data_IF_068991749401
#
_entry.id   IF_068991749401
#
_cell.length_a   1.000
_cell.length_b   1.000
_cell.length_c   1.000
_cell.angle_alpha   90.00
_cell.angle_beta   90.00
_cell.angle_gamma   90.00
#
_symmetry.space_group_name_H-M   'P 1'
#
loop_
_entity.id
_entity.type
_entity.pdbx_description
1 polymer ?
#
# COMPACT_ATOMS: atom_id res chain seq x y z
N UNK A 1 8.56 -14.44 23.24
CA UNK A 1 8.24 -14.76 22.00
C UNK A 1 8.88 -15.50 21.23
N UNK A 2 9.17 -16.83 21.42
CA UNK A 2 10.12 -18.22 20.86
C UNK A 2 9.97 -17.74 18.85
N UNK A 3 10.95 -18.11 18.52
CA UNK A 3 11.06 -18.62 16.92
C UNK A 3 10.22 -19.23 16.06
N UNK A 4 9.53 -20.38 17.18
CA UNK A 4 8.54 -21.35 16.83
C UNK A 4 7.36 -20.31 16.82
N UNK A 5 6.98 -19.95 17.77
CA UNK A 5 5.52 -18.58 18.18
C UNK A 5 5.48 -18.08 16.70
N UNK A 6 6.70 -16.86 16.15
CA UNK A 6 6.90 -16.22 15.31
C UNK A 6 6.82 -16.66 13.96
N UNK A 7 6.97 -18.28 13.56
CA UNK A 7 6.98 -18.59 12.19
C UNK A 7 5.55 -19.50 11.96
N UNK A 8 4.42 -19.65 13.37
CA UNK A 8 3.50 -19.55 13.52
C UNK A 8 2.75 -18.66 13.22
N UNK A 9 2.95 -16.91 13.68
CA UNK A 9 2.22 -15.93 13.39
C UNK A 9 2.45 -15.82 12.25
N UNK A 10 3.33 -15.79 11.35
CA UNK A 10 3.71 -15.74 9.87
C UNK A 10 2.37 -16.41 9.14
N UNK A 11 2.66 -18.01 9.79
CA UNK A 11 1.27 -18.43 8.80
C UNK A 11 0.29 -18.52 8.98
N UNK A 12 -0.23 -17.77 10.22
CA UNK A 12 -1.70 -17.70 10.61
C UNK A 12 -1.66 -16.16 9.63
N UNK A 13 -1.10 -15.17 9.55
CA UNK A 13 -0.97 -14.26 8.93
C UNK A 13 -1.07 -13.94 7.30
N UNK A 14 -0.32 -15.45 6.82
CA UNK A 14 -0.11 -15.41 5.14
C UNK A 14 -2.13 -16.28 4.95
N UNK A 15 -2.37 -16.86 5.77
CA UNK A 15 -3.77 -17.60 5.59
C UNK A 15 -5.15 -16.17 5.60
N UNK A 16 -4.93 -15.65 6.82
CA UNK A 16 -6.26 -14.63 6.94
C UNK A 16 -5.47 -13.28 5.47
N UNK A 17 -4.61 -13.46 5.13
CA UNK A 17 -4.04 -12.45 3.88
C UNK A 17 -4.45 -13.27 2.54
N UNK A 18 -4.63 -14.27 2.62
CA UNK A 18 -4.80 -15.05 1.30
C UNK A 18 -6.63 -15.44 1.17
N UNK A 19 -7.08 -15.15 2.48
CA UNK A 19 -8.69 -15.14 2.44
C UNK A 19 -9.21 -13.72 2.37
N UNK A 20 -8.54 -12.97 2.47
CA UNK A 20 -8.96 -11.45 1.84
C UNK A 20 -8.80 -11.14 0.61
N UNK A 21 -7.67 -12.17 0.06
CA UNK A 21 -7.24 -12.11 -1.81
C UNK A 21 -8.65 -12.25 -2.42
N UNK A 22 -8.99 -13.56 -1.50
CA UNK A 22 -10.14 -14.40 -2.40
C UNK A 22 -11.34 -13.74 -2.67
N UNK A 23 -11.53 -12.83 -1.30
CA UNK A 23 -12.65 -12.57 -1.05
C UNK A 23 -12.58 -11.17 -2.04
N UNK A 24 -11.67 -10.36 -2.40
CA UNK A 24 -11.36 -9.25 -3.01
C UNK A 24 -11.49 -9.89 -4.72
N UNK A 25 -11.36 -11.00 -5.15
CA UNK A 25 -11.34 -11.28 -6.53
C UNK A 25 -12.67 -11.98 -6.61
N UNK A 26 -13.34 -12.50 -5.64
CA UNK A 26 -14.96 -12.95 -5.73
C UNK A 26 -15.44 -11.63 -6.30
N UNK A 27 -15.26 -10.44 -5.48
CA UNK A 27 -16.02 -9.52 -5.67
C UNK A 27 -16.63 -8.70 -6.78
N UNK A 28 -15.43 -9.40 -7.67
CA UNK A 28 -15.15 -8.81 -9.35
C UNK A 28 -16.54 -9.04 -10.48
N UNK A 29 -17.51 -10.28 -9.35
CA UNK A 29 -18.60 -10.19 -9.97
C UNK A 29 -20.15 -9.48 -10.41
N UNK A 30 -19.86 -8.31 -9.10
CA UNK A 30 -20.59 -7.58 -8.85
C UNK A 30 -21.02 -6.40 -9.55
N UNK A 31 -22.54 -5.77 -9.72
CA UNK A 31 -22.08 -4.07 -10.81
C UNK A 31 -21.31 -3.44 -9.62
N UNK A 32 -20.06 -2.76 -9.46
CA UNK A 32 -19.50 -2.06 -9.00
C UNK A 32 -19.31 -1.02 -9.69
N UNK A 33 -19.54 -0.04 -9.04
CA UNK A 33 -18.42 1.81 -9.62
C UNK A 33 -17.31 1.68 -10.39
N UNK A 34 -17.17 2.48 -11.15
CA UNK A 34 -15.10 2.74 -11.33
C UNK A 34 -14.68 2.70 -10.68
N UNK A 35 -14.87 3.88 -9.32
CA UNK A 35 -13.94 3.37 -8.46
C UNK A 35 -13.60 2.13 -7.74
N UNK A 36 -14.50 2.05 -6.88
CA UNK A 36 -14.30 0.61 -6.33
C UNK A 36 -13.46 -0.55 -6.84
N UNK A 37 -13.44 -0.76 -8.46
CA UNK A 37 -13.12 -1.63 -9.00
C UNK A 37 -11.40 -0.87 -9.34
N UNK A 38 -11.32 0.34 -8.96
CA UNK A 38 -9.90 0.58 -8.50
C UNK A 38 -9.30 0.51 -7.57
N UNK A 39 -9.92 0.59 -6.21
CA UNK A 39 -9.63 0.75 -4.95
C UNK A 39 -9.32 -0.76 -5.08
N UNK A 40 -10.27 -1.86 -5.45
CA UNK A 40 -10.12 -3.48 -5.12
C UNK A 40 -8.92 -3.88 -6.10
N UNK A 41 -8.33 -3.35 -7.26
CA UNK A 41 -7.28 -3.55 -7.98
C UNK A 41 -6.31 -2.92 -6.89
N UNK A 42 -5.71 -2.09 -6.52
CA UNK A 42 -4.90 -1.15 -5.95
C UNK A 42 -4.64 -2.18 -4.48
N UNK A 43 -5.93 -2.69 -3.62
CA UNK A 43 -5.82 -3.39 -2.27
C UNK A 43 -5.33 -4.69 -2.87
N UNK A 44 -5.67 -5.21 -3.58
CA UNK A 44 -4.98 -6.68 -4.24
C UNK A 44 -3.71 -6.61 -4.40
N UNK A 45 -2.83 -5.39 -4.77
CA UNK A 45 -1.71 -5.59 -4.99
C UNK A 45 -1.47 -5.45 -3.66
N UNK A 46 -1.69 -4.40 -3.07
CA UNK A 46 -1.13 -3.79 -1.34
C UNK A 46 -1.17 -5.28 -0.86
N UNK A 47 -1.67 -6.42 -0.98
CA UNK A 47 -2.17 -7.71 0.18
C UNK A 47 -1.27 -8.21 -0.41
N UNK A 48 -1.12 -8.50 -1.98
CA UNK A 48 0.07 -9.45 -2.28
C UNK A 48 1.43 -9.05 -1.96
N UNK A 49 1.76 -7.82 -2.10
CA UNK A 49 2.81 -7.33 -1.36
C UNK A 49 2.89 -7.28 0.02
N UNK A 50 1.50 -7.60 0.76
CA UNK A 50 1.96 -8.19 2.21
C UNK A 50 2.36 -9.77 2.24
N UNK A 51 1.48 -10.37 1.74
CA UNK A 51 1.69 -11.78 1.50
C UNK A 51 3.01 -12.32 0.94
N UNK A 52 3.99 -11.41 -0.07
CA UNK A 52 5.08 -11.72 -0.32
C UNK A 52 6.49 -11.18 0.80
N UNK A 53 5.79 -10.42 1.46
CA UNK A 53 6.66 -10.13 2.78
C UNK A 53 6.79 -10.90 3.47
N UNK A 54 5.17 -11.28 3.64
CA UNK A 54 5.64 -12.12 5.26
C UNK A 54 6.30 -13.91 4.56
N UNK A 55 6.20 -13.93 3.42
CA UNK A 55 6.47 -14.82 2.81
C UNK A 55 8.06 -15.41 2.81
N UNK A 56 8.87 -14.35 2.38
CA UNK A 56 10.50 -13.68 2.12
C UNK A 56 10.49 -14.48 3.64
N UNK A 57 9.68 -14.08 4.45
CA UNK A 57 10.39 -13.53 6.17
C UNK A 57 10.44 -14.65 6.94
N UNK A 58 9.08 -15.89 6.72
CA UNK A 58 8.80 -16.94 6.55
C UNK A 58 10.61 -17.72 6.21
N UNK A 59 10.86 -17.60 5.44
CA UNK A 59 11.70 -18.41 4.75
C UNK A 59 13.00 -18.38 5.73
N UNK A 60 13.31 -16.93 5.85
CA UNK A 60 14.69 -16.53 6.95
C UNK A 60 14.26 -16.72 8.33
N UNK A 61 13.34 -17.14 8.33
CA UNK A 61 12.83 -17.83 10.02
C UNK A 61 12.81 -19.50 10.26
N UNK A 62 12.75 -19.84 9.55
CA UNK A 62 12.76 -21.55 9.24
C UNK A 62 14.20 -21.86 8.92
N UNK A 63 14.98 -20.72 7.98
CA UNK A 63 16.57 -21.06 7.40
C UNK A 63 17.44 -20.74 9.23
N UNK A 64 16.68 -19.82 9.79
CA UNK A 64 17.39 -19.91 11.31
C UNK A 64 17.49 -21.05 12.16
N UNK A 65 15.90 -21.00 12.44
CA UNK A 65 15.53 -22.62 12.95
C UNK A 65 16.34 -23.63 12.74
N UNK A 66 16.76 -23.99 10.98
CA UNK A 66 17.23 -25.39 10.78
C UNK A 66 18.46 -25.10 11.09
N UNK A 67 19.25 -23.94 10.90
CA UNK A 67 20.62 -23.44 11.34
C UNK A 67 21.33 -23.19 12.45
N UNK A 68 20.28 -23.19 13.66
CA UNK A 68 20.44 -22.90 15.03
C UNK A 68 20.08 -24.29 15.76
N UNK A 69 20.89 -24.43 16.76
CA UNK A 69 20.57 -25.51 18.23
C UNK A 69 19.47 -24.62 18.92
N UNK A 70 18.61 -25.36 20.31
CA UNK A 70 18.02 -25.03 21.08
C UNK A 70 18.48 -24.23 21.91
N UNK A 71 19.87 -24.40 22.42
CA UNK A 71 20.43 -24.04 23.14
C UNK A 71 20.90 -22.37 22.76
N UNK A 72 21.24 -22.27 21.65
CA UNK A 72 21.75 -21.22 20.92
C UNK A 72 20.57 -20.16 20.85
N UNK A 73 19.27 -20.94 20.34
CA UNK A 73 17.70 -19.58 20.31
C UNK A 73 17.26 -19.31 21.71
N UNK A 74 17.46 -20.48 22.50
CA UNK A 74 17.17 -19.99 23.87
C UNK A 74 18.41 -18.77 24.52
N UNK A 75 19.72 -18.81 24.20
CA UNK A 75 20.54 -17.90 24.43
C UNK A 75 19.63 -16.23 23.71
N UNK A 76 20.02 -16.26 22.26
CA UNK A 76 19.07 -15.43 21.64
C UNK A 76 18.30 -14.80 22.11
N UNK A 77 17.15 -15.50 22.40
CA UNK A 77 15.58 -15.09 22.96
C UNK A 77 15.86 -14.31 23.58
N UNK A 78 17.03 -14.54 25.05
CA UNK A 78 17.37 -14.00 26.24
C UNK A 78 17.94 -12.74 26.12
N UNK A 79 18.42 -12.64 24.77
CA UNK A 79 19.06 -11.18 24.73
C UNK A 79 18.25 -10.11 23.92
N UNK A 80 17.45 -10.88 22.98
CA UNK A 80 16.11 -10.09 22.46
C UNK A 80 15.08 -10.86 22.33
N UNK A 81 14.60 -10.45 23.31
CA UNK A 81 12.97 -11.48 23.21
C UNK A 81 11.89 -11.53 22.00
N UNK A 82 11.98 -12.23 21.17
CA UNK A 82 11.42 -11.79 19.66
C UNK A 82 12.51 -11.03 18.54
N UNK A 83 13.23 -12.11 18.46
CA UNK A 83 14.27 -12.12 17.08
C UNK A 83 13.81 -11.13 16.09
N UNK A 84 14.04 -10.07 15.72
CA UNK A 84 13.46 -8.92 14.92
C UNK A 84 11.93 -8.32 14.53
N UNK A 85 10.91 -9.10 16.01
CA UNK A 85 9.60 -9.01 15.85
C UNK A 85 9.27 -7.53 15.54
N UNK A 86 9.90 -6.27 15.87
CA UNK A 86 9.57 -5.24 15.76
C UNK A 86 9.75 -4.32 14.50
N UNK A 87 9.47 -5.10 13.46
CA UNK A 87 9.34 -4.32 11.97
C UNK A 87 8.93 -5.30 11.38
N UNK A 88 7.31 -5.09 11.46
CA UNK A 88 6.54 -5.26 10.49
C UNK A 88 6.48 -3.97 9.83
N UNK A 89 6.82 -4.02 8.56
CA UNK A 89 6.62 -2.65 7.84
C UNK A 89 5.27 -2.31 7.59
N UNK A 90 4.35 -3.13 7.70
CA UNK A 90 3.16 -2.38 7.47
C UNK A 90 2.46 -2.00 8.89
N UNK A 91 3.11 -2.26 10.56
CA UNK A 91 2.30 -1.54 11.55
C UNK A 91 2.80 -0.05 11.83
N UNK A 92 4.18 0.37 11.39
CA UNK A 92 4.61 1.44 11.88
C UNK A 92 4.68 2.66 11.46
N UNK A 93 4.97 2.08 9.56
CA UNK A 93 5.12 3.16 8.85
C UNK A 93 3.77 3.86 8.23
N UNK A 94 2.81 3.12 8.17
CA UNK A 94 1.15 3.08 7.65
C UNK A 94 -0.03 3.14 8.11
N UNK A 95 0.10 4.24 9.13
CA UNK A 95 -1.42 5.34 9.52
C UNK A 95 -2.29 5.55 7.86
N UNK A 96 -1.76 5.30 7.26
CA UNK A 96 -2.77 5.80 5.92
C UNK A 96 -1.98 4.77 4.81
N UNK A 97 -2.22 3.89 4.20
CA UNK A 97 -2.54 3.63 3.10
C UNK A 97 -3.22 4.55 1.87
N UNK A 98 -2.59 5.15 1.01
CA UNK A 98 -3.58 5.43 -0.06
C UNK A 98 -3.65 4.67 -1.20
N UNK A 99 -5.08 4.06 -1.16
CA UNK A 99 -5.08 2.91 -1.84
C UNK A 99 -5.67 3.68 -3.45
N UNK A 100 -5.18 4.60 -3.44
CA UNK A 100 -5.74 5.32 -4.70
C UNK A 100 -4.74 6.27 -5.39
N UNK A 101 -4.73 6.60 -7.04
CA UNK A 101 -3.80 7.34 -7.50
C UNK A 101 -2.53 7.86 -6.52
N UNK A 102 -0.92 7.51 -6.46
CA UNK A 102 0.42 8.46 -6.20
C UNK A 102 0.50 9.39 -6.33
N UNK A 103 0.26 10.23 -5.07
CA UNK A 103 0.26 11.65 -4.83
C UNK A 103 1.44 12.13 -5.41
N UNK A 104 1.85 12.76 -6.55
CA UNK A 104 2.77 13.79 -6.85
C UNK A 104 3.98 13.78 -5.41
N UNK A 105 5.34 13.46 -5.63
CA UNK A 105 6.19 14.37 -3.91
C UNK A 105 5.49 15.30 -4.24
N UNK A 106 5.92 16.10 -3.08
CA UNK A 106 5.03 17.54 -2.86
C UNK A 106 6.33 17.81 -1.79
N UNK A 107 6.72 19.22 -1.76
CA UNK A 107 7.59 19.69 -1.05
C UNK A 107 7.04 20.66 -0.36
N UNK A 108 7.81 20.91 1.14
CA UNK A 108 6.88 21.90 1.67
C UNK A 108 6.53 23.18 0.96
N UNK A 109 7.80 23.73 -0.11
CA UNK A 109 7.56 24.79 -0.77
C UNK A 109 6.70 24.90 -2.25
N UNK A 110 5.59 23.73 -1.72
CA UNK A 110 4.69 23.72 -3.10
C UNK A 110 5.40 23.57 -4.29
N UNK A 111 5.76 22.51 -4.39
CA UNK A 111 6.51 21.69 -5.82
C UNK A 111 6.22 20.80 -5.70
N UNK A 112 6.03 19.90 -6.91
CA UNK A 112 5.58 18.31 -7.15
C UNK A 112 6.86 18.12 -8.30
N UNK A 113 6.90 16.35 -8.11
CA UNK A 113 7.93 16.17 -8.76
C UNK A 113 7.34 14.76 -10.05
N UNK A 114 7.75 15.23 -11.38
CA UNK A 114 7.56 14.52 -12.21
C UNK A 114 8.72 13.27 -12.61
N UNK A 115 8.26 11.78 -12.48
CA UNK A 115 8.76 11.18 -12.83
C UNK A 115 8.93 11.02 -14.45
N UNK A 116 8.32 11.37 -15.28
CA UNK A 116 8.30 11.20 -16.62
C UNK A 116 9.29 12.72 -17.17
N UNK A 117 9.41 12.87 -16.80
CA UNK A 117 9.66 14.24 -16.86
C UNK A 117 11.38 14.76 -16.35
N UNK A 118 11.82 14.47 -15.18
CA UNK A 118 12.90 13.94 -14.55
C UNK A 118 13.14 15.44 -13.55
N UNK A 119 11.83 16.03 -13.21
CA UNK A 119 12.20 17.75 -12.89
C UNK A 119 10.66 17.52 -11.84
N UNK A 120 11.02 18.83 -10.87
CA UNK A 120 9.99 19.83 -10.01
C UNK A 120 10.10 20.79 -10.38
N UNK A 121 8.49 21.23 -10.50
CA UNK A 121 7.75 22.03 -10.97
C UNK A 121 6.54 22.51 -10.50
N UNK A 122 6.29 24.19 -10.02
CA UNK A 122 5.32 24.94 -9.09
C UNK A 122 4.04 24.47 -9.54
N UNK A 123 3.34 24.67 -8.20
CA UNK A 123 2.13 24.07 -7.93
C UNK A 123 0.95 24.91 -7.96
N UNK A 124 -0.26 25.29 -8.71
CA UNK A 124 -0.76 26.13 -8.34
C UNK A 124 -1.94 26.09 -7.06
N UNK A 125 -2.42 26.57 -6.42
CA UNK A 125 -3.75 25.96 -5.19
C UNK A 125 -4.92 25.75 -6.07
N UNK A 126 -4.62 24.14 -6.01
CA UNK A 126 -5.97 23.95 -6.90
C UNK A 126 -5.29 22.83 -7.64
N UNK A 127 -3.93 21.99 -7.29
CA UNK A 127 -3.36 20.65 -7.82
C UNK A 127 -3.51 19.65 -6.66
N UNK A 128 -3.68 18.47 -6.90
CA UNK A 128 -4.97 17.85 -6.58
C UNK A 128 -5.22 17.16 -5.41
N UNK A 129 -6.13 18.00 -5.48
CA UNK A 129 -7.05 17.57 -4.27
C UNK A 129 -7.44 16.58 -3.50
N UNK A 130 -6.71 15.80 -2.40
CA UNK A 130 -7.38 14.49 -1.80
C UNK A 130 -8.40 14.61 -1.72
N UNK A 131 -9.48 13.74 -1.46
CA UNK A 131 -10.75 14.10 -1.58
C UNK A 131 -10.93 12.55 -0.84
N UNK A 132 -11.34 12.38 0.08
CA UNK A 132 -12.23 11.30 1.12
C UNK A 132 -13.03 10.43 0.07
N UNK A 133 -13.01 9.25 -0.56
CA UNK A 133 -14.35 8.36 -1.07
C UNK A 133 -14.67 8.22 -0.10
N UNK A 134 -16.61 8.28 -0.62
CA UNK A 134 -17.26 8.18 0.06
C UNK A 134 -17.37 6.76 0.55
N UNK A 135 -18.40 5.52 1.64
CA UNK A 135 -18.25 4.68 1.70
C UNK A 135 -19.75 4.26 0.85
N UNK A 136 -20.53 5.32 -0.03
CA UNK A 136 -21.45 5.31 -0.72
C UNK A 136 -21.13 4.93 -2.85
N UNK A 137 -19.79 5.24 -2.81
CA UNK A 137 -19.10 5.10 -3.89
C UNK A 137 -18.41 3.83 -3.54
N UNK A 138 -18.23 3.25 -2.67
CA UNK A 138 -17.23 1.70 -2.88
C UNK A 138 -18.38 0.86 -2.37
N UNK A 139 -19.44 1.14 -2.19
CA UNK A 139 -20.53 0.16 -2.01
C UNK A 139 -20.03 -1.42 -0.96
N UNK A 140 -20.18 -2.73 -1.20
CA UNK A 140 -20.08 -3.74 -0.37
C UNK A 140 -18.20 -4.01 -0.58
N UNK A 141 -17.45 -2.79 -0.78
CA UNK A 141 -15.91 -2.97 -0.96
C UNK A 141 -15.81 -2.53 0.45
N UNK A 142 -16.91 -1.21 0.92
CA UNK A 142 -16.18 -0.33 2.09
C UNK A 142 -16.28 -1.40 3.35
N UNK A 143 -17.50 -2.38 3.69
CA UNK A 143 -16.92 -3.22 4.24
C UNK A 143 -16.20 -4.27 4.39
N UNK A 144 -15.47 -4.62 3.42
CA UNK A 144 -14.43 -5.69 3.42
C UNK A 144 -13.08 -4.92 3.85
N UNK A 145 -13.07 -3.64 3.52
CA UNK A 145 -12.10 -2.66 3.89
C UNK A 145 -11.72 -2.52 5.38
N UNK A 146 -12.91 -2.26 5.91
CA UNK A 146 -13.19 -2.36 7.35
C UNK A 146 -12.36 -3.53 8.35
N UNK A 147 -13.17 -4.41 7.56
CA UNK A 147 -12.99 -5.86 8.11
C UNK A 147 -10.83 -6.41 7.35
N UNK A 148 -10.50 -5.96 7.08
CA UNK A 148 -9.45 -5.80 6.90
C UNK A 148 -8.35 -5.17 7.88
N UNK A 149 -8.84 -4.14 7.90
CA UNK A 149 -8.02 -2.86 8.77
C UNK A 149 -8.43 -3.47 10.25
N UNK A 150 -9.49 -4.19 10.79
CA UNK A 150 -9.82 -4.22 11.77
C UNK A 150 -8.61 -5.62 12.50
N UNK A 151 -8.79 -6.48 11.66
CA UNK A 151 -7.74 -7.76 11.15
C UNK A 151 -6.45 -7.53 11.27
N UNK A 152 -5.96 -6.47 10.67
CA UNK A 152 -4.29 -6.17 10.27
C UNK A 152 -4.04 -5.22 11.27
N UNK A 153 -5.00 -4.73 12.11
CA UNK A 153 -4.68 -2.99 12.83
C UNK A 153 -3.93 -2.30 12.25
N UNK A 154 -4.51 -2.15 11.00
CA UNK A 154 -4.17 -0.59 9.66
C UNK A 154 -5.04 -0.10 9.87
N UNK A 155 -4.96 1.09 9.07
CA UNK A 155 -5.75 2.16 8.30
C UNK A 155 -5.61 2.21 6.97
N UNK A 156 -6.52 1.92 6.19
CA UNK A 156 -6.41 2.05 5.03
C UNK A 156 -7.25 3.79 4.46
N UNK A 157 -6.05 4.39 3.83
CA UNK A 157 -6.44 6.29 3.53
C UNK A 157 -7.52 6.01 2.02
N UNK A 158 -8.61 5.94 1.78
CA UNK A 158 -9.34 5.66 0.41
C UNK A 158 -9.41 7.21 0.00
N UNK A 159 -8.60 7.58 -0.56
CA UNK A 159 -8.51 8.96 -1.50
C UNK A 159 -8.72 9.13 -2.84
N UNK A 160 -9.51 9.92 -3.60
CA UNK A 160 -8.67 10.25 -5.08
C UNK A 160 -8.53 11.08 -5.10
N UNK A 161 -7.38 11.80 -6.17
CA UNK A 161 -6.92 12.79 -6.88
C UNK A 161 -7.65 13.16 -7.86
N UNK A 162 -8.09 14.26 -7.96
CA UNK A 162 -8.69 14.98 -9.18
C UNK A 162 -7.27 15.59 -10.22
N UNK A 163 -6.82 15.27 -11.16
CA UNK A 163 -6.81 16.05 -11.91
C UNK A 163 -7.36 17.02 -12.86
N UNK A 164 -7.45 18.34 -12.50
CA UNK A 164 -8.85 19.30 -13.45
C UNK A 164 -8.25 19.31 -14.72
N UNK A 165 -9.14 18.65 -15.56
CA UNK A 165 -9.22 18.61 -17.32
C UNK A 165 -8.73 20.05 -17.92
N UNK A 166 -9.05 20.74 -17.13
CA UNK A 166 -8.75 21.98 -18.08
C UNK A 166 -7.48 22.59 -17.84
N UNK A 167 -6.69 21.85 -17.08
CA UNK A 167 -5.33 22.24 -17.00
C UNK A 167 -3.91 21.23 -17.83
N UNK A 168 -4.82 19.83 -17.97
CA UNK A 168 -4.35 19.09 -19.02
C UNK A 168 -3.95 19.28 -20.41
N UNK A 169 -5.44 20.35 -21.23
CA UNK A 169 -5.58 20.87 -22.26
C UNK A 169 -4.28 21.84 -22.68
N UNK A 170 -4.26 22.76 -21.15
CA UNK A 170 -2.96 23.87 -21.67
C UNK A 170 -1.69 23.32 -21.60
N UNK A 171 -1.55 22.40 -20.69
CA UNK A 171 0.28 21.60 -20.61
C UNK A 171 -0.28 20.96 -22.04
N UNK A 172 -0.56 19.98 -22.79
CA UNK A 172 -1.16 19.78 -24.03
C UNK A 172 -0.24 21.14 -25.23
N UNK A 173 -1.04 22.30 -25.01
CA UNK A 173 -0.79 23.58 -25.72
C UNK A 173 0.23 24.04 -25.46
N UNK A 174 0.88 24.01 -24.53
CA UNK A 174 2.21 24.30 -23.84
C UNK A 174 3.41 23.48 -24.72
N UNK A 175 3.24 22.27 -24.82
CA UNK A 175 3.96 21.26 -25.25
C UNK A 175 4.58 21.15 -26.46
N UNK A 176 3.36 21.76 -27.31
CA UNK A 176 3.31 21.58 -28.76
C UNK A 176 3.64 23.08 -29.10
N UNK A 177 3.41 23.85 -28.23
CA UNK A 177 4.17 25.73 -29.03
C UNK A 177 6.00 25.36 -28.75
N UNK A 178 6.37 24.91 -27.84
CA UNK A 178 7.75 24.42 -27.48
C UNK A 178 8.32 23.58 -28.16
N UNK A 179 7.97 22.87 -28.87
CA UNK A 179 8.35 21.65 -29.70
C UNK A 179 8.03 22.12 -31.79
N UNK A 180 7.03 23.24 -31.38
CA UNK A 180 7.21 23.80 -32.83
C UNK A 180 8.07 25.02 -32.37
N UNK A 181 8.70 25.52 -32.08
CA UNK A 181 10.15 26.23 -32.01
C UNK A 181 11.62 25.65 -32.25
N UNK A 182 12.18 25.89 -33.32
CA UNK A 182 13.32 25.68 -33.65
C UNK A 182 14.03 26.52 -33.05
N UNK A 183 14.67 25.58 -32.22
CA UNK A 183 16.30 26.16 -31.24
C UNK A 183 17.43 25.01 -31.38
#
# INVERSE_FOLDING_TARGET
MTIENLIQSRIDRIFLLDGFLRELHLGRRTKESAMARKVRRNLINEIKEMVAWECDELVDDEDYLDGTTESERAQDESVLPGWCATMDDFSTVFDTVALLDSAPLLTDEGRAFDPSMGRWYAVEEGYPKKMSVSADELGNLAALIKRIEEALDISFTVERFFWTEDQLAMWTLAQEERDAQPG
#
